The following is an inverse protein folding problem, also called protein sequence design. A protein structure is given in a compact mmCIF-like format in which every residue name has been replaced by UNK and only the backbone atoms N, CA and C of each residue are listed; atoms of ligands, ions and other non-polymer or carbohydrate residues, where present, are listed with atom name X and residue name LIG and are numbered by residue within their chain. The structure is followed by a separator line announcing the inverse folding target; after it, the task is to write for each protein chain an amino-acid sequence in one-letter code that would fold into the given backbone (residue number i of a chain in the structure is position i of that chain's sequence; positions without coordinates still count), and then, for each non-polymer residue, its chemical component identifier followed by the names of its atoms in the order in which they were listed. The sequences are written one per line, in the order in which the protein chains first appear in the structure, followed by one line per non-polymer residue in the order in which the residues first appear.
data_IF_269324760023
#
_entry.id   IF_269324760023
#
_cell.length_a   1.000
_cell.length_b   1.000
_cell.length_c   1.000
_cell.angle_alpha   90.00
_cell.angle_beta   90.00
_cell.angle_gamma   90.00
#
_symmetry.space_group_name_H-M   'P 1'
#
loop_
_entity.id
_entity.type
_entity.pdbx_description
1 polymer ?
#
# COMPACT_ATOMS: atom_id res chain seq x y z
N UNK A 1 17.99 -5.14 4.80
CA UNK A 1 17.60 -5.19 3.13
C UNK A 1 16.97 -4.27 2.50
N UNK A 2 17.84 -3.85 1.82
CA UNK A 2 17.43 -2.30 1.13
C UNK A 2 16.77 -2.93 -0.15
N UNK A 3 15.38 -2.35 -0.05
CA UNK A 3 14.88 -2.04 -1.69
C UNK A 3 15.55 -0.79 -2.26
N UNK A 4 15.89 -0.79 -3.81
CA UNK A 4 16.08 0.12 -4.94
C UNK A 4 14.65 1.32 -4.98
N UNK A 5 15.12 2.53 -5.16
CA UNK A 5 13.57 3.71 -5.27
C UNK A 5 13.20 3.04 -5.95
N UNK A 6 12.93 2.42 -7.25
CA UNK A 6 12.14 2.33 -8.17
C UNK A 6 11.29 1.10 -7.66
N UNK A 7 11.79 -0.01 -6.78
CA UNK A 7 11.28 -0.62 -6.39
C UNK A 7 10.30 -0.45 -4.98
N UNK A 8 11.09 0.89 -4.24
CA UNK A 8 9.79 1.30 -2.84
C UNK A 8 8.78 1.93 -4.21
N UNK A 9 8.82 2.58 -5.27
CA UNK A 9 8.03 3.32 -5.99
C UNK A 9 6.71 1.78 -6.59
N UNK A 10 7.60 1.10 -6.83
CA UNK A 10 6.15 0.09 -7.20
C UNK A 10 6.00 -1.00 -6.21
N UNK A 11 6.37 -1.24 -5.50
CA UNK A 11 5.52 -1.55 -3.83
C UNK A 11 4.59 -0.46 -3.44
N UNK A 12 5.27 0.60 -3.60
CA UNK A 12 3.96 1.96 -2.96
C UNK A 12 2.68 1.35 -3.76
N UNK A 13 2.74 1.46 -5.61
CA UNK A 13 1.91 1.69 -6.21
C UNK A 13 1.09 0.39 -6.22
N UNK A 14 1.76 -0.58 -5.96
CA UNK A 14 1.08 -2.00 -6.25
C UNK A 14 0.02 -2.06 -4.46
N UNK A 15 0.25 -1.70 -3.56
CA UNK A 15 -0.40 -1.44 -2.65
C UNK A 15 -1.23 -0.57 -2.55
N UNK A 16 -1.52 0.71 -2.89
CA UNK A 16 -2.40 1.90 -3.21
C UNK A 16 -3.47 1.00 -3.92
N UNK A 17 -3.11 0.50 -5.19
CA UNK A 17 -3.88 -0.41 -6.18
C UNK A 17 -4.72 -1.54 -5.41
N UNK A 18 -3.62 -2.14 -4.67
CA UNK A 18 -4.57 -3.39 -3.56
C UNK A 18 -5.94 -2.77 -3.07
N UNK A 19 -5.46 -1.53 -2.66
CA UNK A 19 -6.06 -1.13 -1.03
C UNK A 19 -7.42 -0.40 -2.35
N UNK A 20 -7.26 -0.12 -2.87
CA UNK A 20 -8.48 0.47 -3.85
C UNK A 20 -9.45 -0.74 -4.50
N UNK A 21 -8.92 -1.43 -4.98
CA UNK A 21 -9.29 -2.54 -5.99
C UNK A 21 -9.86 -3.81 -4.95
N UNK A 22 -8.99 -4.16 -4.39
CA UNK A 22 -8.86 -5.80 -3.59
C UNK A 22 -8.44 -6.50 -4.00
N UNK A 23 -7.84 -6.37 -5.78
CA UNK A 23 -7.75 -7.40 -7.10
C UNK A 23 -6.27 -7.86 -6.88
N UNK A 24 -5.41 -8.70 -7.52
CA UNK A 24 -3.90 -8.74 -8.01
C UNK A 24 -4.15 -7.69 -9.04
N UNK A 25 -2.85 -7.10 -8.56
CA UNK A 25 -2.12 -6.04 -9.70
C UNK A 25 -1.25 -6.36 -10.70
N UNK A 26 -1.63 -5.75 -11.89
CA UNK A 26 -0.87 -6.13 -13.17
C UNK A 26 0.45 -5.29 -13.47
N UNK A 27 1.12 -4.98 -14.34
CA UNK A 27 2.04 -4.14 -14.58
C UNK A 27 1.87 -3.25 -15.11
N UNK A 28 0.62 -3.79 -16.22
CA UNK A 28 -0.12 -2.79 -17.04
C UNK A 28 -0.69 -1.76 -16.37
N UNK A 29 -1.62 -2.48 -15.74
CA UNK A 29 -2.58 -1.39 -14.59
C UNK A 29 -1.71 -0.70 -13.94
N UNK A 30 -0.26 -0.55 -13.41
CA UNK A 30 0.62 0.07 -12.90
C UNK A 30 1.30 1.22 -14.10
N UNK A 31 1.67 0.91 -14.87
CA UNK A 31 2.30 1.65 -16.22
C UNK A 31 1.43 2.66 -16.73
N UNK A 32 -0.12 2.48 -16.54
CA UNK A 32 -1.09 2.97 -17.21
C UNK A 32 -1.43 4.50 -15.93
N UNK A 33 -1.73 3.92 -14.74
CA UNK A 33 -1.97 4.81 -13.92
C UNK A 33 -1.02 5.26 -12.98
N UNK A 34 0.08 4.83 -12.58
CA UNK A 34 1.08 5.53 -11.64
C UNK A 34 2.35 6.09 -12.29
N UNK A 35 2.24 6.05 -13.67
CA UNK A 35 3.43 6.69 -14.49
C UNK A 35 5.00 6.60 -14.02
N UNK A 36 5.21 5.08 -13.57
CA UNK A 36 6.45 4.44 -13.28
C UNK A 36 7.58 5.13 -14.18
N UNK A 37 7.40 5.70 -15.11
CA UNK A 37 8.76 5.63 -16.31
C UNK A 37 8.86 4.47 -16.73
N UNK A 38 8.84 3.28 -17.06
CA UNK A 38 9.18 2.35 -17.23
C UNK A 38 7.84 1.62 -17.64
N UNK A 39 8.35 0.67 -18.58
CA UNK A 39 8.18 -0.36 -19.49
C UNK A 39 6.85 -1.51 -18.46
N UNK A 40 5.98 -1.91 -19.29
CA UNK A 40 5.53 -3.23 -18.23
C UNK A 40 6.40 -4.73 -17.87
N UNK A 41 6.96 -4.53 -18.73
CA UNK A 41 8.08 -5.52 -18.67
C UNK A 41 8.92 -5.72 -17.84
N UNK A 42 9.64 -4.63 -17.62
CA UNK A 42 10.50 -3.93 -16.49
C UNK A 42 9.61 -4.24 -15.04
N UNK A 43 8.60 -3.54 -14.91
CA UNK A 43 7.70 -3.68 -13.65
C UNK A 43 7.04 -5.16 -13.47
N UNK A 44 7.37 -6.12 -14.69
CA UNK A 44 7.36 -7.36 -14.35
C UNK A 44 8.38 -8.22 -14.13
N UNK A 45 9.32 -7.58 -13.96
CA UNK A 45 10.79 -8.23 -13.82
C UNK A 45 10.97 -7.63 -12.41
N UNK A 46 10.40 -6.55 -12.07
CA UNK A 46 10.47 -5.95 -10.64
C UNK A 46 9.82 -6.82 -9.26
N UNK A 47 8.42 -6.90 -9.59
CA UNK A 47 7.25 -7.57 -9.28
C UNK A 47 7.52 -9.24 -8.81
N UNK A 48 8.73 -9.70 -9.90
CA UNK A 48 9.63 -11.11 -9.55
C UNK A 48 10.48 -10.99 -8.08
N UNK A 49 11.27 -9.79 -8.24
CA UNK A 49 12.70 -9.56 -7.83
C UNK A 49 11.53 -9.01 -6.50
N UNK A 50 10.62 -8.23 -6.39
CA UNK A 50 9.64 -8.13 -4.91
C UNK A 50 8.70 -9.47 -4.71
N UNK A 51 8.85 -10.49 -5.55
CA UNK A 51 8.43 -11.53 -5.13
C UNK A 51 9.25 -12.28 -3.88
N UNK A 52 10.74 -13.04 -4.34
CA UNK A 52 11.84 -13.11 -3.62
C UNK A 52 11.90 -12.87 -3.12
N UNK A 53 11.87 -11.65 -2.41
CA UNK A 53 12.69 -11.09 -1.55
C UNK A 53 11.19 -11.16 -0.32
N UNK A 54 9.80 -11.76 -0.87
CA UNK A 54 8.80 -12.12 0.24
C UNK A 54 7.62 -10.73 0.63
N UNK A 55 7.61 -9.66 -0.55
CA UNK A 55 7.41 -8.63 -0.51
C UNK A 55 5.64 -8.84 -0.85
N UNK A 56 6.07 -9.29 -2.47
CA UNK A 56 4.62 -9.71 -3.05
C UNK A 56 4.25 -11.43 -3.14
N UNK A 57 3.55 -11.49 -3.40
CA UNK A 57 2.67 -13.49 -3.64
C UNK A 57 2.45 -13.23 -5.18
N UNK A 58 2.38 -14.22 -5.74
CA UNK A 58 1.05 -15.11 -6.86
C UNK A 58 -0.20 -15.54 -6.13
N UNK A 59 -1.60 -15.09 -6.24
CA UNK A 59 -2.00 -16.24 -5.70
C UNK A 59 -2.76 -17.20 -6.64
N UNK A 60 -2.60 -16.85 -7.82
CA UNK A 60 -2.79 -18.08 -9.47
C UNK A 60 -2.15 -18.18 -10.31
N UNK A 61 -1.58 -19.02 -11.23
CA UNK A 61 -0.60 -19.12 -12.09
C UNK A 61 -0.85 -17.92 -13.35
N UNK A 62 -2.12 -17.35 -13.84
CA UNK A 62 -2.63 -16.20 -14.24
C UNK A 62 -2.67 -14.93 -13.88
N UNK A 63 -2.68 -15.21 -12.32
CA UNK A 63 -3.07 -13.61 -11.83
C UNK A 63 -1.73 -12.53 -11.74
N UNK A 64 -2.18 -11.24 -11.77
CA UNK A 64 -1.28 -10.13 -10.97
C UNK A 64 -0.44 -10.54 -10.02
N UNK A 65 -0.21 -9.66 -9.44
CA UNK A 65 0.81 -9.88 -7.87
C UNK A 65 0.37 -9.47 -6.72
N UNK A 66 -0.31 -9.79 -5.41
CA UNK A 66 -0.97 -9.02 -4.40
C UNK A 66 0.08 -8.75 -3.33
N UNK A 67 -0.10 -8.03 -2.49
CA UNK A 67 1.02 -7.46 -1.38
C UNK A 67 1.39 -8.75 0.06
N UNK A 68 2.10 -9.36 0.85
CA UNK A 68 2.01 -10.04 1.58
C UNK A 68 1.70 -9.04 2.84
N UNK A 69 1.57 -9.73 3.98
CA UNK A 69 1.81 -8.47 5.14
C UNK A 69 2.79 -8.09 5.99
N UNK A 70 3.82 -8.23 5.51
CA UNK A 70 5.32 -7.89 5.44
C UNK A 70 5.46 -6.55 4.58
N UNK A 71 4.98 -6.72 3.53
CA UNK A 71 4.67 -5.46 2.55
C UNK A 71 3.75 -4.67 3.04
N UNK A 72 2.58 -4.66 3.56
CA UNK A 72 1.66 -3.58 4.60
C UNK A 72 2.12 -2.93 5.19
N UNK A 73 3.07 -4.03 6.33
CA UNK A 73 3.75 -3.59 7.45
C UNK A 73 4.80 -2.40 6.70
N UNK A 74 5.87 -2.66 6.10
CA UNK A 74 6.68 -1.89 5.52
C UNK A 74 5.89 -0.72 4.78
N UNK A 75 5.16 -1.05 4.30
CA UNK A 75 4.35 0.65 3.53
C UNK A 75 3.51 1.13 4.95
N UNK A 76 2.86 1.05 5.66
CA UNK A 76 2.88 1.64 6.80
C UNK A 76 3.81 2.37 7.64
N UNK A 77 4.87 1.43 7.81
CA UNK A 77 5.91 2.03 8.51
C UNK A 77 6.88 3.63 7.63
N UNK A 78 7.11 3.09 6.45
CA UNK A 78 7.92 3.63 5.75
C UNK A 78 7.21 4.54 4.83
N UNK A 79 6.35 4.21 4.23
CA UNK A 79 5.55 4.79 2.39
C UNK A 79 4.26 5.15 2.82
N UNK A 80 3.78 5.44 3.53
CA UNK A 80 2.43 5.99 4.18
C UNK A 80 2.91 7.34 4.95
N UNK A 81 2.54 8.35 3.53
CA UNK A 81 2.88 9.89 4.58
C UNK A 81 1.78 10.02 5.91
N UNK A 82 2.22 10.82 6.29
CA UNK A 82 1.23 11.07 7.61
C UNK A 82 1.03 11.75 7.30
N UNK A 83 -1.03 12.04 6.89
CA UNK A 83 -1.57 13.10 6.45
C UNK A 83 -1.57 13.44 8.21
N UNK A 84 -1.36 15.13 7.91
CA UNK A 84 -1.14 16.00 8.71
C UNK A 84 -2.53 16.58 8.60
N UNK A 85 -3.71 15.70 9.87
CA UNK A 85 -4.80 16.27 10.25
C UNK A 85 -5.16 17.69 10.73
N UNK A 86 -5.96 18.51 10.11
CA UNK A 86 -6.37 19.93 10.84
C UNK A 86 -6.88 19.77 12.23
N UNK A 87 -6.41 20.88 13.18
CA UNK A 87 -6.02 21.17 14.44
C UNK A 87 -7.85 20.32 14.79
N UNK A 88 -8.52 21.47 13.96
CA UNK A 88 -9.93 21.59 14.02
C UNK A 88 -10.90 19.81 13.84
N UNK A 89 -9.93 19.05 13.31
CA UNK A 89 -10.99 17.48 13.08
C UNK A 89 -10.20 16.81 14.14
N UNK A 90 -8.97 16.97 14.96
CA UNK A 90 -8.50 16.54 15.40
C UNK A 90 -9.42 16.54 16.89
N UNK A 91 -9.55 17.73 17.22
CA UNK A 91 -10.31 18.18 18.33
C UNK A 91 -11.89 17.73 18.20
N UNK A 92 -12.64 17.89 17.31
CA UNK A 92 -13.87 16.89 16.77
C UNK A 92 -13.82 15.72 17.16
N UNK A 93 -12.66 14.71 16.80
CA UNK A 93 -12.33 13.14 17.00
C UNK A 93 -12.27 13.31 18.66
N UNK A 94 -11.98 13.99 19.12
CA UNK A 94 -11.29 13.79 20.68
C UNK A 94 -12.62 13.97 21.40
N UNK A 95 -13.32 15.43 20.83
CA UNK A 95 -14.70 15.41 21.74
C UNK A 95 -15.86 14.39 21.50
N UNK A 96 -15.82 13.63 20.09
CA UNK A 96 -16.88 12.58 20.05
C UNK A 96 -16.44 11.35 21.01
N UNK A 97 -14.90 10.85 21.04
CA UNK A 97 -14.42 9.72 21.84
C UNK A 97 -14.46 10.16 23.28
N UNK A 98 -14.87 11.74 23.50
CA UNK A 98 -14.99 11.65 25.25
C UNK A 98 -16.06 11.21 25.43
N UNK A 99 -16.98 11.34 24.53
CA UNK A 99 -19.31 11.18 25.25
C UNK A 99 -18.83 10.05 25.04
N UNK A 100 -18.27 9.07 24.12
CA UNK A 100 -18.95 7.84 23.99
C UNK A 100 -18.01 6.92 25.53
N UNK A 101 -16.53 7.56 25.85
CA UNK A 101 -16.67 6.96 27.50
C UNK A 101 -17.44 7.09 28.46
N UNK A 102 -18.15 8.12 28.56
CA UNK A 102 -19.42 8.67 29.50
C UNK A 102 -20.30 7.96 29.38
N UNK A 103 -20.59 7.27 28.40
CA UNK A 103 -21.65 6.74 28.25
C UNK A 103 -21.68 5.19 28.82
N UNK A 104 -20.56 4.94 28.55
CA UNK A 104 -20.19 3.38 29.00
C UNK A 104 -19.78 3.30 30.52
N UNK A 105 -20.34 4.40 31.24
CA UNK A 105 -19.85 4.18 32.98
C UNK A 105 -21.24 4.52 33.42
N UNK A 106 -22.06 4.39 32.73
CA UNK A 106 -24.07 4.05 33.34
C UNK A 106 -24.50 2.58 33.01
#
# INVERSE_FOLDING_TARGET
MNLSDRQIKILKAIIEEYIESAQAVGSETLEKKYQLSVSPATIRNEMVQLTNLGYLKKPHKSAGRVPTPMALKYYVSRLLEQEVMPVSEEVSVKEKMWNVRHQRQK
#
